data_IF_500150972596
#
_entry.id   IF_500150972596
#
_cell.length_a   1.000
_cell.length_b   1.000
_cell.length_c   1.000
_cell.angle_alpha   90.00
_cell.angle_beta   90.00
_cell.angle_gamma   90.00
#
_symmetry.space_group_name_H-M   'P 1'
#
loop_
_entity.id
_entity.type
_entity.pdbx_description
1 polymer ?
#
# COMPACT_ATOMS: atom_id res chain seq x y z
N UNK A 1 17.15 -0.69 -1.23
CA UNK A 1 16.62 -1.21 -0.08
C UNK A 1 14.70 -1.06 0.02
N UNK A 2 14.33 -1.44 -0.85
CA UNK A 2 12.56 -1.29 -0.95
C UNK A 2 11.57 -1.01 0.50
N UNK A 3 12.19 -2.34 1.15
CA UNK A 3 12.21 -1.83 2.60
C UNK A 3 11.89 -0.48 3.06
N UNK A 4 13.01 0.41 2.95
CA UNK A 4 13.02 1.91 3.43
C UNK A 4 12.31 2.76 2.68
N UNK A 5 11.81 2.38 1.52
CA UNK A 5 11.09 3.46 0.82
C UNK A 5 9.29 3.14 0.84
N UNK A 6 9.03 2.01 1.76
CA UNK A 6 7.72 2.09 1.98
C UNK A 6 7.66 2.55 3.50
N UNK A 7 8.96 2.71 4.21
CA UNK A 7 8.89 3.46 5.78
C UNK A 7 9.50 4.36 5.96
N UNK A 8 9.94 4.84 4.51
CA UNK A 8 10.34 6.89 4.98
C UNK A 8 8.83 7.46 4.04
N UNK A 9 8.34 7.16 3.40
CA UNK A 9 7.14 8.10 2.80
C UNK A 9 6.14 8.27 4.27
N UNK A 10 6.34 9.04 5.15
CA UNK A 10 5.99 9.00 6.66
C UNK A 10 4.48 9.32 6.56
N UNK A 11 3.57 8.20 6.91
CA UNK A 11 2.25 8.92 6.98
C UNK A 11 1.89 9.65 7.97
N UNK A 12 2.55 10.04 9.06
CA UNK A 12 1.74 11.12 10.06
C UNK A 12 2.33 12.46 9.59
N UNK A 13 3.58 12.67 8.88
CA UNK A 13 3.56 13.68 8.21
C UNK A 13 1.97 14.11 6.92
N UNK A 14 1.50 13.12 6.49
CA UNK A 14 0.49 13.62 5.56
C UNK A 14 -0.67 13.71 6.30
N UNK A 15 -1.14 12.86 7.34
CA UNK A 15 -1.89 12.54 8.27
C UNK A 15 -2.13 14.18 9.07
N UNK A 16 -0.98 14.81 9.41
CA UNK A 16 -0.92 15.82 9.99
C UNK A 16 -1.23 17.11 9.02
N UNK A 17 -0.68 17.18 7.74
CA UNK A 17 -0.85 18.12 7.22
C UNK A 17 -2.33 18.14 6.55
N UNK A 18 -2.71 16.94 6.41
CA UNK A 18 -4.56 16.86 5.69
C UNK A 18 -5.44 17.14 7.23
N UNK A 19 -4.79 17.20 8.18
CA UNK A 19 -5.67 17.51 9.41
C UNK A 19 -5.94 18.96 9.59
N UNK A 20 -4.16 19.82 9.33
CA UNK A 20 -3.91 21.10 9.37
C UNK A 20 -5.32 21.34 8.06
N UNK A 21 -4.98 21.16 6.53
CA UNK A 21 -5.60 22.28 6.00
C UNK A 21 -7.40 21.63 6.41
N UNK A 22 -7.68 20.70 6.70
CA UNK A 22 -9.01 20.98 7.25
C UNK A 22 -9.37 21.17 7.99
N UNK A 23 -8.43 21.88 9.32
CA UNK A 23 -9.02 22.70 10.45
C UNK A 23 -8.77 24.52 9.46
N UNK A 24 -7.78 24.86 8.60
CA UNK A 24 -7.97 26.24 7.69
C UNK A 24 -8.94 25.88 7.02
N UNK A 25 -9.71 25.09 6.30
CA UNK A 25 -11.16 24.99 5.44
C UNK A 25 -11.98 25.81 6.75
N UNK A 26 -12.37 25.08 7.90
CA UNK A 26 -13.16 25.09 8.71
C UNK A 26 -12.79 26.35 9.51
N UNK A 27 -11.96 26.65 9.44
CA UNK A 27 -11.79 28.44 10.35
C UNK A 27 -12.25 29.31 10.03
N UNK A 28 -12.34 29.13 8.94
CA UNK A 28 -13.12 30.70 7.83
C UNK A 28 -12.40 31.82 7.66
N UNK A 29 -11.25 31.25 7.66
CA UNK A 29 -10.50 32.19 7.28
C UNK A 29 -9.98 32.40 5.67
N UNK A 30 -11.61 33.27 5.32
CA UNK A 30 -11.70 33.31 3.95
C UNK A 30 -10.50 34.02 2.82
N UNK A 31 -9.92 32.67 1.82
CA UNK A 31 -9.35 32.89 1.07
C UNK A 31 -10.27 33.41 -0.21
N UNK A 32 -9.77 33.50 -1.60
CA UNK A 32 -10.79 33.91 -2.61
C UNK A 32 -10.65 31.95 -3.01
N UNK A 33 -12.37 32.34 -3.70
CA UNK A 33 -12.71 31.02 -4.29
C UNK A 33 -11.73 30.42 -4.76
N UNK A 34 -11.23 30.36 -5.64
CA UNK A 34 -10.07 29.79 -6.32
C UNK A 34 -8.88 28.94 -5.12
N UNK A 35 -8.38 30.21 -4.17
CA UNK A 35 -7.71 29.00 -3.00
C UNK A 35 -8.63 28.47 -2.39
N UNK A 36 -9.80 28.35 -2.20
CA UNK A 36 -10.49 27.43 -1.18
C UNK A 36 -11.02 26.02 -2.44
N UNK A 37 -10.81 26.28 -3.76
CA UNK A 37 -10.46 24.81 -4.68
C UNK A 37 -9.25 24.45 -4.72
N UNK A 38 -8.24 25.33 -4.27
CA UNK A 38 -7.45 24.70 -4.42
C UNK A 38 -6.60 23.83 -2.96
N UNK A 39 -7.27 24.21 -2.20
CA UNK A 39 -7.21 23.78 -1.17
C UNK A 39 -7.90 22.27 -1.06
N UNK A 40 -9.18 22.59 -1.36
CA UNK A 40 -9.98 20.85 -1.71
C UNK A 40 -8.98 19.81 -2.70
N UNK A 41 -8.73 20.59 -3.68
CA UNK A 41 -8.14 19.69 -4.54
C UNK A 41 -6.88 19.24 -3.91
N UNK A 42 -5.93 19.96 -2.88
CA UNK A 42 -4.71 19.33 -2.21
C UNK A 42 -5.23 18.18 -0.88
N UNK A 43 -6.68 18.14 -0.06
CA UNK A 43 -7.36 17.61 0.95
C UNK A 43 -7.54 16.24 -0.15
N UNK A 44 -8.14 16.11 -1.67
CA UNK A 44 -8.59 14.65 -2.17
C UNK A 44 -7.22 14.53 -2.54
N UNK A 45 -6.09 14.85 -3.26
CA UNK A 45 -4.83 14.03 -2.91
C UNK A 45 -4.31 13.48 -2.10
N UNK A 46 -3.88 14.01 -0.71
CA UNK A 46 -3.51 13.64 0.57
C UNK A 46 -4.44 12.83 0.69
N UNK A 47 -5.30 12.65 0.73
CA UNK A 47 -6.71 11.70 1.34
C UNK A 47 -6.23 10.32 0.43
N UNK A 48 -6.51 10.31 -0.96
CA UNK A 48 -6.26 8.94 -1.55
C UNK A 48 -4.86 8.92 -1.59
N UNK A 49 -3.98 9.15 -1.39
CA UNK A 49 -2.52 9.31 -0.96
C UNK A 49 -2.15 8.28 0.78
N UNK A 50 -3.11 8.49 1.84
CA UNK A 50 -3.06 7.84 2.96
C UNK A 50 -4.49 6.66 2.40
N UNK A 51 -5.08 6.90 1.86
CA UNK A 51 -6.33 5.43 1.54
C UNK A 51 -4.73 4.53 0.62
N UNK A 52 -4.26 4.69 -0.16
CA UNK A 52 -3.09 3.81 -0.43
C UNK A 52 -2.15 3.23 0.84
N UNK A 53 -1.61 3.88 1.67
CA UNK A 53 -0.76 3.11 2.68
C UNK A 53 -1.77 2.53 3.48
N UNK A 54 -2.81 2.42 3.59
CA UNK A 54 -3.68 1.70 4.12
C UNK A 54 -3.93 -0.14 3.34
N UNK A 55 -4.36 0.52 1.81
CA UNK A 55 -4.31 -0.51 1.59
C UNK A 55 -2.72 -1.48 0.96
N UNK A 56 -1.22 -0.99 1.31
CA UNK A 56 -0.28 -1.21 0.55
C UNK A 56 -0.33 -2.26 2.20
N UNK A 57 -0.44 -1.42 3.55
CA UNK A 57 -0.51 -2.40 4.81
C UNK A 57 -1.15 -3.44 5.01
N UNK A 58 -2.21 -3.46 4.64
CA UNK A 58 -3.54 -4.62 4.35
C UNK A 58 -2.30 -5.42 3.46
N UNK A 59 -2.09 -5.01 2.36
CA UNK A 59 -1.43 -6.17 1.57
C UNK A 59 -0.17 -6.91 2.26
N UNK A 60 0.44 -5.92 3.02
CA UNK A 60 1.72 -6.44 3.37
C UNK A 60 1.33 -7.76 4.95
N UNK A 61 0.13 -7.26 5.00
CA UNK A 61 -0.45 -8.50 6.37
C UNK A 61 -0.98 -9.71 5.50
N UNK A 62 -1.83 -9.39 4.29
CA UNK A 62 -2.38 -10.56 3.83
C UNK A 62 -0.61 -11.15 3.08
N UNK A 63 0.31 -11.09 2.53
CA UNK A 63 1.44 -11.38 2.53
C UNK A 63 1.91 -12.51 3.56
N UNK A 64 1.94 -11.72 4.96
CA UNK A 64 2.63 -12.35 6.13
C UNK A 64 1.67 -13.46 6.35
N UNK A 65 0.45 -13.55 6.21
CA UNK A 65 -0.25 -14.39 6.60
C UNK A 65 -0.48 -15.38 5.47
N UNK A 66 -0.44 -15.03 4.21
CA UNK A 66 0.15 -16.52 3.31
C UNK A 66 1.55 -17.32 3.20
N UNK A 67 2.69 -16.36 3.08
CA UNK A 67 3.70 -16.70 3.51
C UNK A 67 3.54 -18.15 4.78
N UNK A 68 3.08 -17.18 6.07
CA UNK A 68 3.26 -18.02 6.96
C UNK A 68 2.12 -19.85 6.57
N UNK A 69 1.39 -19.12 6.04
CA UNK A 69 0.36 -20.64 5.80
C UNK A 69 0.83 -22.20 4.70
N UNK A 70 2.01 -21.24 4.09
CA UNK A 70 2.85 -22.15 3.00
C UNK A 70 3.57 -22.75 3.66
N UNK A 71 4.30 -22.26 4.60
CA UNK A 71 5.75 -22.65 5.67
C UNK A 71 4.51 -24.20 6.58
N UNK A 72 3.66 -23.75 6.88
CA UNK A 72 2.93 -24.64 7.57
C UNK A 72 2.27 -25.73 6.95
N UNK A 73 1.81 -25.58 5.40
CA UNK A 73 1.25 -26.39 4.58
C UNK A 73 2.89 -27.56 4.12
N UNK A 74 3.93 -26.94 4.13
CA UNK A 74 5.14 -27.17 3.70
C UNK A 74 5.38 -28.19 5.16
N UNK A 75 5.57 -27.89 5.95
CA UNK A 75 5.65 -28.58 7.59
C UNK A 75 4.76 -29.62 7.54
N UNK A 76 3.44 -30.06 6.96
CA UNK A 76 2.42 -30.69 7.08
C UNK A 76 2.51 -31.87 5.76
N UNK A 77 3.12 -31.37 4.83
CA UNK A 77 3.61 -32.31 3.47
C UNK A 77 4.65 -32.82 3.98
N UNK A 78 5.50 -32.47 4.54
CA UNK A 78 7.27 -33.22 5.24
C UNK A 78 6.76 -33.90 6.47
N UNK A 79 5.81 -34.29 6.93
CA UNK A 79 5.20 -34.98 7.89
C UNK A 79 4.52 -36.13 7.50
N UNK A 80 3.82 -35.35 6.30
CA UNK A 80 3.32 -36.79 5.65
C UNK A 80 3.93 -37.61 4.54
N UNK A 81 5.02 -37.08 3.61
CA UNK A 81 5.93 -37.67 3.28
C UNK A 81 6.35 -39.10 4.17
N UNK A 82 6.99 -38.57 5.45
CA UNK A 82 7.36 -39.67 6.34
C UNK A 82 6.20 -40.75 6.69
N UNK A 83 5.12 -40.17 6.96
CA UNK A 83 3.95 -41.48 7.22
C UNK A 83 3.04 -41.87 6.41
N UNK A 84 3.15 -41.45 5.23
CA UNK A 84 1.95 -41.20 4.16
C UNK A 84 2.76 -41.79 2.68
N UNK A 85 2.14 -42.74 2.44
CA UNK A 85 2.98 -43.44 1.07
C UNK A 85 2.00 -43.22 0.26
N UNK A 86 1.13 -42.55 0.05
CA UNK A 86 0.28 -42.75 -1.48
C UNK A 86 0.60 -41.02 -2.48
N UNK A 87 1.43 -41.28 -3.33
CA UNK A 87 2.09 -40.42 -4.25
C UNK A 87 1.06 -39.43 -4.51
N UNK A 88 -0.08 -40.13 -5.06
CA UNK A 88 -1.05 -39.19 -5.65
C UNK A 88 -1.60 -38.14 -4.67
N UNK A 89 -1.89 -38.45 -3.29
CA UNK A 89 -2.40 -37.50 -2.26
C UNK A 89 -0.75 -36.37 -2.26
N UNK A 90 -0.12 -36.82 -2.04
CA UNK A 90 1.39 -35.63 -1.76
C UNK A 90 1.25 -34.57 -3.52
N UNK A 91 0.90 -35.72 -4.40
CA UNK A 91 1.20 -34.70 -5.71
C UNK A 91 -0.58 -33.47 -5.40
N UNK A 92 -1.44 -33.76 -4.91
CA UNK A 92 -2.38 -33.50 -5.20
C UNK A 92 -2.16 -31.97 -3.94
N UNK A 93 -1.33 -32.06 -2.68
CA UNK A 93 -1.63 -31.58 -1.84
C UNK A 93 -0.54 -30.02 -2.75
N UNK A 94 0.69 -30.40 -3.42
CA UNK A 94 1.96 -29.88 -4.35
C UNK A 94 1.32 -29.14 -5.03
N UNK A 95 -0.15 -29.43 -5.60
CA UNK A 95 -0.56 -28.66 -6.66
C UNK A 95 -1.57 -26.97 -5.74
N UNK A 96 -2.21 -27.90 -4.63
CA UNK A 96 -2.73 -26.73 -4.03
C UNK A 96 -1.95 -25.46 -3.20
N UNK A 97 -0.08 -26.27 -3.18
CA UNK A 97 0.73 -25.56 -2.46
C UNK A 97 0.92 -24.42 -4.29
N UNK A 98 1.42 -24.72 -5.01
CA UNK A 98 1.35 -23.81 -6.35
C UNK A 98 0.24 -23.11 -6.65
N UNK A 99 -0.93 -23.53 -6.40
CA UNK A 99 -2.36 -22.13 -6.00
C UNK A 99 -1.96 -21.23 -5.07
N UNK A 100 -0.98 -21.63 -3.99
CA UNK A 100 -1.50 -20.67 -2.86
C UNK A 100 -0.02 -19.53 -2.90
N UNK A 101 1.08 -20.27 -3.54
CA UNK A 101 2.15 -19.79 -4.05
C UNK A 101 1.45 -18.39 -5.31
N UNK A 102 0.71 -18.89 -6.23
CA UNK A 102 0.06 -18.18 -6.99
C UNK A 102 -0.53 -17.35 -6.62
N UNK A 103 -1.35 -17.25 -5.87
CA UNK A 103 -2.08 -16.03 -5.05
C UNK A 103 -1.34 -15.13 -4.27
N UNK A 104 -0.39 -15.51 -3.45
CA UNK A 104 0.57 -14.64 -3.01
C UNK A 104 1.55 -13.71 -3.95
N UNK A 105 1.93 -14.41 -5.16
CA UNK A 105 2.04 -13.80 -6.29
C UNK A 105 1.43 -12.53 -6.62
N UNK A 106 0.09 -12.78 -7.00
CA UNK A 106 -0.66 -11.65 -7.66
C UNK A 106 -0.85 -10.62 -6.44
N UNK A 107 -1.00 -10.85 -4.86
CA UNK A 107 -1.22 -10.07 -4.02
C UNK A 107 0.17 -9.31 -3.87
N UNK A 108 1.31 -9.84 -4.47
CA UNK A 108 2.53 -8.78 -4.60
C UNK A 108 2.51 -7.58 -5.58
N UNK A 109 1.96 -8.15 -6.75
CA UNK A 109 2.58 -7.64 -7.56
C UNK A 109 1.03 -6.32 -7.36
N UNK A 110 -0.13 -6.56 -6.92
CA UNK A 110 -1.17 -5.64 -6.54
C UNK A 110 -0.55 -4.70 -5.42
N UNK A 111 0.28 -5.04 -4.42
CA UNK A 111 1.47 -4.09 -3.52
C UNK A 111 2.57 -3.41 -4.68
N UNK A 112 3.22 -4.12 -5.46
CA UNK A 112 4.06 -3.18 -6.63
C UNK A 112 3.36 -2.20 -7.11
N UNK A 113 1.95 -2.22 -7.63
CA UNK A 113 1.34 -1.70 -8.64
C UNK A 113 0.83 0.13 -7.60
N UNK A 114 0.37 -0.42 -6.48
CA UNK A 114 -0.14 0.53 -5.64
C UNK A 114 1.15 1.59 -5.43
N UNK A 115 2.68 1.13 -5.19
CA UNK A 115 3.87 1.74 -4.71
C UNK A 115 4.08 2.63 -6.32
N UNK A 116 3.96 2.57 -7.36
CA UNK A 116 4.60 2.49 -8.44
C UNK A 116 3.53 4.14 -8.58
N UNK A 117 2.46 3.56 -8.70
CA UNK A 117 1.48 5.05 -9.02
C UNK A 117 1.27 6.01 -7.67
N UNK A 118 1.66 5.85 -6.65
CA UNK A 118 2.36 6.82 -5.35
C UNK A 118 3.37 7.45 -6.02
N UNK A 119 4.47 6.96 -6.89
CA UNK A 119 5.34 7.99 -7.05
C UNK A 119 5.44 8.97 -8.11
N UNK A 120 4.21 8.56 -9.27
CA UNK A 120 3.80 9.07 -10.50
C UNK A 120 2.84 10.43 -9.87
N UNK A 121 2.12 10.44 -8.79
CA UNK A 121 1.19 11.23 -7.92
C UNK A 121 2.19 12.11 -7.04
N UNK A 122 2.80 11.76 -6.59
CA UNK A 122 4.14 12.96 -5.98
C UNK A 122 4.86 13.49 -6.68
N UNK A 123 5.13 13.22 -8.15
CA UNK A 123 5.79 14.12 -8.99
C UNK A 123 5.00 15.17 -9.84
N UNK A 124 3.73 15.37 -9.20
CA UNK A 124 2.80 16.41 -9.78
C UNK A 124 2.75 17.52 -8.49
N UNK A 125 4.29 18.24 -8.33
CA UNK A 125 4.19 19.35 -7.47
C UNK A 125 4.08 20.68 -8.87
N UNK A 126 2.88 21.56 -8.50
CA UNK A 126 2.98 22.95 -8.96
C UNK A 126 4.12 23.29 -9.30
N UNK A 127 4.56 24.18 -10.49
CA UNK A 127 5.34 25.32 -10.53
C UNK A 127 5.00 26.71 -9.46
N UNK A 128 5.45 26.38 -8.15
CA UNK A 128 5.52 28.03 -7.71
C UNK A 128 6.19 29.09 -8.70
N UNK A 129 5.40 29.63 -8.86
CA UNK A 129 5.70 30.86 -9.62
C UNK A 129 5.82 31.94 -8.07
N UNK A 130 7.17 32.01 -8.64
CA UNK A 130 7.59 33.51 -7.75
C UNK A 130 7.64 34.36 -8.42
N UNK A 131 6.33 34.84 -7.55
CA UNK A 131 6.44 36.01 -7.92
C UNK A 131 7.36 36.88 -7.19
N UNK A 132 8.17 37.51 -7.25
CA UNK A 132 8.73 38.51 -7.64
C UNK A 132 8.43 40.02 -7.39
N UNK A 133 7.96 40.17 -5.81
CA UNK A 133 7.56 41.49 -5.55
C UNK A 133 8.98 42.70 -5.50
N UNK A 134 8.78 43.73 -6.63
CA UNK A 134 9.58 44.81 -6.55
C UNK A 134 9.31 46.25 -6.59
#
# INVERSE_FOLDING_TARGET
>A
NYRHYLNNMDRKPLEKELAELRVEMSGGEGGSAELQGIKKRRIEILEKRLEKFDRAAESREIISHQLASIEDFMRLLHEQSITQRDPETVEAQLEHLSMEIQATDETVREMEKLITFTDELGSVAPPMERQRVR
#
